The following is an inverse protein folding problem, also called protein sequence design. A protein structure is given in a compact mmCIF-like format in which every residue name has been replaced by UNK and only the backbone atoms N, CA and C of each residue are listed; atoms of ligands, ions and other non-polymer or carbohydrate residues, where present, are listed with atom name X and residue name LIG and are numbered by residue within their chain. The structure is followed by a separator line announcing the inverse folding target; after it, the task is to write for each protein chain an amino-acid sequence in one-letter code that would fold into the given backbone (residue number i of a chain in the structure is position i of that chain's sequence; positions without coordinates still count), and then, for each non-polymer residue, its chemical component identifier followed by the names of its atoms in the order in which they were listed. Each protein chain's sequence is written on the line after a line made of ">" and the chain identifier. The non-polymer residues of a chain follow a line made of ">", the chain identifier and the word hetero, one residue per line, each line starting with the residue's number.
data_IF_633594309609
#
_entry.id   IF_633594309609
#
_cell.length_a   1.000
_cell.length_b   1.000
_cell.length_c   1.000
_cell.angle_alpha   90.00
_cell.angle_beta   90.00
_cell.angle_gamma   90.00
#
_symmetry.space_group_name_H-M   'P 1'
#
loop_
_entity.id
_entity.type
_entity.pdbx_description
1 polymer ?
#
# COMPACT_ATOMS: atom_id res chain seq x y z
N UNK A 1 33.43 -21.02 61.55
CA UNK A 1 32.25 -19.99 60.85
C UNK A 1 31.50 -20.76 59.59
N UNK A 2 30.37 -20.72 59.78
CA UNK A 2 29.60 -21.26 58.69
C UNK A 2 29.89 -20.68 57.55
N UNK A 3 29.88 -21.55 56.16
CA UNK A 3 29.87 -21.19 55.01
C UNK A 3 29.04 -20.35 54.37
N UNK A 4 27.74 -20.87 54.57
CA UNK A 4 26.35 -20.49 54.48
C UNK A 4 26.05 -19.23 54.68
N UNK A 5 26.47 -18.66 56.16
CA UNK A 5 26.10 -17.45 55.89
C UNK A 5 26.62 -16.20 55.58
N UNK A 6 28.14 -16.80 54.70
CA UNK A 6 29.06 -15.64 54.16
C UNK A 6 28.33 -15.37 53.28
N UNK A 7 28.08 -16.84 52.20
CA UNK A 7 27.25 -16.67 50.99
C UNK A 7 25.62 -15.75 50.85
N UNK A 8 25.08 -16.03 51.94
CA UNK A 8 23.80 -15.24 51.88
C UNK A 8 24.19 -13.72 52.38
N UNK A 9 25.27 -13.46 53.17
CA UNK A 9 25.29 -12.38 53.03
C UNK A 9 25.94 -11.52 52.02
N UNK A 10 27.10 -12.38 51.00
CA UNK A 10 27.50 -11.24 49.98
C UNK A 10 26.27 -11.26 48.89
N UNK A 11 25.30 -12.08 48.77
CA UNK A 11 24.18 -12.10 47.69
C UNK A 11 23.36 -11.14 47.72
N UNK A 12 22.97 -10.76 49.69
CA UNK A 12 22.17 -9.68 49.53
C UNK A 12 22.93 -8.25 49.68
N UNK A 13 24.07 -8.53 49.84
CA UNK A 13 24.54 -6.55 49.86
C UNK A 13 24.90 -6.88 48.18
N UNK A 14 25.13 -7.44 47.01
CA UNK A 14 25.41 -7.44 45.92
C UNK A 14 24.29 -7.13 44.59
N UNK A 15 22.75 -8.21 45.50
CA UNK A 15 22.10 -7.84 44.28
C UNK A 15 21.23 -6.25 44.13
N UNK A 16 21.12 -5.67 44.91
CA UNK A 16 20.60 -4.08 45.06
C UNK A 16 21.49 -3.87 44.00
N UNK A 17 22.48 -3.42 44.44
CA UNK A 17 23.76 -2.99 43.59
C UNK A 17 23.50 -3.24 41.95
N UNK A 18 23.61 -4.42 41.61
CA UNK A 18 22.89 -4.93 40.25
C UNK A 18 22.05 -4.76 39.60
N UNK A 19 20.77 -5.05 40.43
CA UNK A 19 19.67 -4.41 39.92
C UNK A 19 19.60 -2.46 39.55
N UNK A 20 20.22 -2.17 40.12
CA UNK A 20 20.12 -0.63 40.50
C UNK A 20 20.71 -0.40 39.46
N UNK A 21 22.58 -0.78 38.66
CA UNK A 21 23.25 -0.28 37.62
C UNK A 21 22.88 -1.30 36.33
N UNK A 22 22.13 -2.64 36.22
CA UNK A 22 21.19 -3.23 35.09
C UNK A 22 20.25 -2.65 34.89
N UNK A 23 19.18 -2.02 36.17
CA UNK A 23 18.36 -1.12 35.02
C UNK A 23 18.65 0.14 34.77
N UNK A 24 19.85 1.26 35.05
CA UNK A 24 20.14 2.52 34.74
C UNK A 24 20.90 2.07 33.44
N UNK A 25 21.25 1.29 32.94
CA UNK A 25 22.03 0.81 31.67
C UNK A 25 21.04 0.52 30.65
N UNK A 26 20.10 -0.22 31.34
CA UNK A 26 18.67 -0.36 29.97
C UNK A 26 17.85 0.67 29.94
N UNK A 27 17.61 1.60 30.80
CA UNK A 27 17.52 2.92 31.09
C UNK A 27 18.09 3.74 29.95
N UNK A 28 19.04 3.77 30.40
CA UNK A 28 20.10 4.46 29.19
C UNK A 28 20.00 4.17 27.75
N UNK A 29 20.00 2.97 27.41
CA UNK A 29 19.63 2.37 26.07
C UNK A 29 18.61 2.68 25.93
N UNK A 30 16.93 2.64 26.40
CA UNK A 30 16.03 3.22 26.37
C UNK A 30 15.81 4.96 25.57
N UNK A 31 16.63 5.47 26.26
CA UNK A 31 16.67 7.01 25.86
C UNK A 31 17.63 7.57 25.02
N UNK A 32 18.34 6.54 24.20
CA UNK A 32 19.23 7.12 22.78
C UNK A 32 18.35 6.30 21.23
N UNK A 33 17.30 6.13 21.75
CA UNK A 33 16.41 5.94 20.17
C UNK A 33 15.76 7.05 20.36
N UNK A 34 16.30 8.91 20.42
CA UNK A 34 15.16 9.39 19.57
C UNK A 34 16.18 10.31 18.76
N UNK A 35 16.20 9.55 17.43
CA UNK A 35 16.56 9.87 16.36
C UNK A 35 15.17 11.15 16.04
N UNK A 36 15.71 12.36 16.22
CA UNK A 36 14.83 13.21 15.84
C UNK A 36 15.61 13.23 14.14
N UNK A 37 14.25 12.36 13.47
CA UNK A 37 14.55 12.36 12.21
C UNK A 37 13.28 13.45 12.10
N UNK A 38 13.03 14.20 11.17
CA UNK A 38 12.04 14.90 10.75
C UNK A 38 12.15 14.27 9.65
N UNK A 39 10.34 13.86 9.57
CA UNK A 39 9.97 12.94 8.47
C UNK A 39 9.86 13.87 7.65
N UNK A 40 10.93 13.49 6.76
CA UNK A 40 10.86 13.78 5.22
C UNK A 40 10.38 12.91 5.01
N UNK A 41 8.44 13.57 4.25
CA UNK A 41 7.72 12.58 3.75
C UNK A 41 8.08 12.14 2.41
N UNK A 42 9.43 12.29 2.10
CA UNK A 42 9.72 12.37 0.50
C UNK A 42 9.51 10.71 0.29
N UNK A 43 8.88 10.35 -0.61
CA UNK A 43 8.87 9.13 -1.27
C UNK A 43 10.08 9.29 -2.26
N UNK A 44 10.66 8.24 -2.09
CA UNK A 44 12.16 8.26 -3.10
C UNK A 44 11.94 7.19 -4.55
N UNK A 45 12.13 8.17 -5.86
CA UNK A 45 11.51 7.58 -7.01
C UNK A 45 12.29 6.48 -7.40
N UNK A 46 12.50 5.30 -6.93
CA UNK A 46 13.08 4.27 -7.91
C UNK A 46 12.53 2.69 -6.83
N UNK A 47 11.62 2.81 -7.14
CA UNK A 47 11.18 1.20 -7.09
C UNK A 47 11.02 0.70 -8.58
N UNK A 48 12.23 0.73 -9.29
CA UNK A 48 12.77 0.25 -10.53
C UNK A 48 12.94 -1.57 -10.23
N UNK A 49 11.50 -2.42 -10.78
CA UNK A 49 12.25 -3.49 -10.91
C UNK A 49 11.98 -3.82 -12.44
N UNK A 50 13.53 -3.67 -13.28
CA UNK A 50 14.27 -4.62 -14.06
C UNK A 50 13.94 -5.39 -14.88
N UNK A 51 12.69 -6.27 -14.00
CA UNK A 51 12.66 -7.71 -14.36
C UNK A 51 11.34 -7.92 -15.04
N UNK A 52 10.23 -7.05 -14.95
CA UNK A 52 9.20 -7.03 -15.09
C UNK A 52 8.74 -7.59 -16.70
N UNK A 53 9.46 -6.56 -17.30
CA UNK A 53 9.57 -7.27 -19.10
C UNK A 53 10.41 -8.23 -19.65
N UNK A 54 10.93 -9.12 -18.79
CA UNK A 54 12.01 -10.02 -19.74
C UNK A 54 11.44 -11.61 -18.23
N UNK A 55 11.67 -11.58 -17.82
CA UNK A 55 11.20 -12.97 -16.42
C UNK A 55 10.20 -13.15 -15.96
N UNK A 56 9.51 -13.81 -16.83
CA UNK A 56 7.70 -14.64 -16.26
C UNK A 56 8.60 -15.02 -14.35
N UNK A 57 7.73 -14.88 -13.67
CA UNK A 57 7.44 -15.52 -12.22
C UNK A 57 7.44 -16.77 -11.75
N UNK A 58 8.49 -17.16 -11.42
CA UNK A 58 8.34 -19.26 -11.26
C UNK A 58 7.26 -18.93 -9.99
N UNK A 59 6.85 -18.13 -9.03
CA UNK A 59 5.84 -18.25 -7.94
C UNK A 59 5.17 -16.97 -7.82
N UNK A 60 4.04 -17.32 -7.13
CA UNK A 60 3.43 -16.11 -6.34
C UNK A 60 4.01 -15.89 -5.44
N UNK A 61 4.82 -16.54 -4.80
CA UNK A 61 5.93 -15.60 -3.27
C UNK A 61 7.21 -15.01 -4.03
N UNK A 62 7.89 -15.77 -5.21
CA UNK A 62 8.55 -14.87 -5.82
C UNK A 62 8.47 -13.27 -6.51
N UNK A 63 6.91 -13.48 -7.32
CA UNK A 63 6.43 -12.41 -7.10
C UNK A 63 6.33 -11.11 -6.63
N UNK A 64 5.95 -11.96 -5.19
CA UNK A 64 5.56 -10.88 -4.47
C UNK A 64 7.01 -10.27 -3.22
N UNK A 65 7.92 -11.03 -3.24
CA UNK A 65 9.11 -10.59 -2.79
C UNK A 65 9.31 -9.91 -3.68
N UNK A 66 9.88 -9.63 -4.89
CA UNK A 66 10.08 -8.67 -6.01
C UNK A 66 9.31 -7.51 -6.04
N UNK A 67 8.38 -7.54 -5.73
CA UNK A 67 7.38 -6.31 -5.39
C UNK A 67 7.47 -6.07 -4.22
N UNK A 68 7.91 -6.24 -2.99
CA UNK A 68 7.61 -5.81 -1.75
C UNK A 68 7.59 -4.57 -1.72
N UNK A 69 8.51 -3.42 -1.84
CA UNK A 69 8.36 -2.13 -1.84
C UNK A 69 7.30 -1.57 -2.64
N UNK A 70 6.66 -2.20 -3.30
CA UNK A 70 5.12 -1.53 -3.63
C UNK A 70 4.35 -2.14 -3.15
N UNK A 71 4.36 -3.36 -2.24
CA UNK A 71 3.11 -3.29 -1.73
C UNK A 71 3.19 -2.59 0.15
N UNK A 72 4.67 -2.42 0.08
CA UNK A 72 4.71 -1.15 1.09
C UNK A 72 4.09 0.30 1.16
N UNK A 73 4.34 0.33 -0.12
CA UNK A 73 3.93 1.23 -0.54
C UNK A 73 2.58 1.93 -0.81
N UNK A 74 1.73 0.95 -1.26
CA UNK A 74 0.35 0.77 -1.15
C UNK A 74 -0.64 0.71 -0.61
N UNK A 75 -0.30 0.69 1.11
CA UNK A 75 -0.31 0.52 2.20
C UNK A 75 -0.04 2.12 3.03
N UNK A 76 1.34 2.54 2.36
CA UNK A 76 0.96 4.56 2.80
C UNK A 76 0.20 5.13 1.60
N UNK A 77 0.20 4.69 0.21
CA UNK A 77 -0.28 5.73 -0.92
C UNK A 77 -2.08 5.68 -0.68
N UNK A 78 -2.81 4.03 -0.22
CA UNK A 78 -4.12 3.79 -0.30
C UNK A 78 -4.43 3.03 1.10
N UNK A 79 -3.85 2.95 2.38
CA UNK A 79 -4.30 2.25 3.17
C UNK A 79 -5.35 0.51 3.02
N UNK A 80 -4.58 0.49 1.63
CA UNK A 80 -5.27 -1.10 1.56
C UNK A 80 -4.25 -2.08 2.16
N UNK A 81 -4.25 -3.44 3.08
CA UNK A 81 -3.61 -4.11 3.40
C UNK A 81 -3.03 -5.02 2.53
N UNK A 82 -1.57 -5.30 2.22
CA UNK A 82 -0.91 -6.10 1.48
C UNK A 82 -1.41 -7.20 1.50
N UNK A 83 -1.75 -8.31 2.34
CA UNK A 83 -1.94 -9.15 2.18
C UNK A 83 -3.52 -9.64 1.30
N UNK A 84 -4.43 -8.38 2.18
CA UNK A 84 -5.72 -8.37 1.16
C UNK A 84 -5.70 -8.15 -0.34
N UNK A 85 -4.60 -7.35 -0.87
CA UNK A 85 -4.55 -6.77 -1.69
C UNK A 85 -4.05 -7.99 -2.68
N UNK A 86 -3.51 -8.85 -2.24
CA UNK A 86 -2.84 -10.50 -3.11
C UNK A 86 -3.84 -11.15 -3.16
N UNK A 87 -4.54 -11.61 -1.86
CA UNK A 87 -5.82 -12.39 -2.25
C UNK A 87 -6.60 -11.99 -3.02
N UNK A 88 -7.56 -10.53 -3.04
CA UNK A 88 -7.95 -9.94 -3.90
C UNK A 88 -7.56 -10.08 -5.93
N UNK A 89 -5.81 -10.07 -6.12
CA UNK A 89 -5.24 -10.18 -6.97
C UNK A 89 -5.47 -11.75 -7.50
N UNK A 90 -5.29 -12.34 -6.78
CA UNK A 90 -5.32 -14.17 -6.80
C UNK A 90 -7.08 -14.67 -7.29
N UNK A 91 -7.71 -14.18 -6.72
CA UNK A 91 -9.11 -14.38 -7.10
C UNK A 91 -9.57 -13.32 -8.75
N UNK A 92 -9.41 -11.96 -8.70
CA UNK A 92 -9.57 -11.55 -9.92
C UNK A 92 -8.46 -11.99 -11.14
N UNK A 93 -7.52 -12.35 -11.43
CA UNK A 93 -6.07 -12.17 -12.23
C UNK A 93 -5.89 -14.37 -12.31
N UNK A 94 -5.93 -14.62 -11.04
CA UNK A 94 -5.51 -16.06 -10.38
C UNK A 94 -4.14 -16.48 -10.38
N UNK A 95 -2.92 -14.56 -10.66
CA UNK A 95 -1.32 -14.96 -10.35
C UNK A 95 -1.13 -16.03 -12.00
N UNK A 96 -2.17 -15.32 -13.03
CA UNK A 96 -1.74 -16.35 -14.20
C UNK A 96 -0.26 -16.34 -14.85
N UNK A 97 0.92 -16.71 -14.21
CA UNK A 97 2.27 -16.65 -15.07
C UNK A 97 2.32 -17.17 -16.23
N UNK A 98 2.30 -18.64 -16.58
CA UNK A 98 2.11 -19.58 -17.63
C UNK A 98 1.48 -19.24 -18.78
N UNK A 99 0.21 -18.10 -18.68
CA UNK A 99 0.53 -16.89 -19.94
C UNK A 99 -0.16 -15.15 -19.23
N UNK A 100 1.46 -14.90 -18.81
CA UNK A 100 0.76 -13.34 -18.53
C UNK A 100 0.39 -12.75 -19.72
N UNK A 101 0.50 -12.74 -20.88
CA UNK A 101 -0.08 -12.18 -22.03
C UNK A 101 -1.41 -12.63 -22.26
N UNK A 102 -1.24 -13.59 -21.82
CA UNK A 102 -2.87 -14.02 -22.08
C UNK A 102 -4.24 -13.56 -21.51
N UNK A 103 -4.14 -12.93 -20.53
CA UNK A 103 -5.04 -12.40 -19.72
C UNK A 103 -5.38 -10.79 -19.89
N UNK A 104 -5.91 -10.07 -19.71
CA UNK A 104 -6.07 -8.79 -20.18
C UNK A 104 -5.10 -7.78 -18.70
N UNK A 105 -5.87 -8.15 -17.54
CA UNK A 105 -5.35 -7.41 -16.55
C UNK A 105 -3.80 -7.78 -16.67
N UNK A 106 -2.97 -8.85 -16.54
CA UNK A 106 -1.75 -8.90 -16.73
C UNK A 106 -0.94 -8.35 -17.47
N UNK A 107 -1.64 -8.33 -19.35
CA UNK A 107 -1.28 -6.99 -19.78
C UNK A 107 -1.29 -5.71 -19.60
N UNK A 108 -2.35 -5.81 -19.06
CA UNK A 108 -2.65 -4.05 -18.10
C UNK A 108 -1.81 -3.27 -16.98
N UNK A 109 -1.08 -4.56 -16.67
CA UNK A 109 0.10 -4.66 -15.05
C UNK A 109 -1.17 -4.17 -14.42
N UNK A 110 -3.01 -4.64 -14.08
CA UNK A 110 -4.10 -4.04 -13.73
C UNK A 110 -3.86 -5.49 -12.30
N UNK A 111 -3.46 -4.92 -11.49
CA UNK A 111 -3.60 -5.74 -10.15
C UNK A 111 -5.36 -6.34 -9.39
N UNK A 112 -5.94 -5.93 -9.98
CA UNK A 112 -7.46 -6.11 -9.66
C UNK A 112 -8.43 -5.99 -10.18
N UNK A 113 -8.49 -5.25 -11.40
CA UNK A 113 -9.35 -4.78 -12.62
C UNK A 113 -10.14 -3.29 -12.28
N UNK A 114 -8.85 -2.73 -11.96
CA UNK A 114 -9.24 -1.60 -11.73
C UNK A 114 -9.61 -0.61 -12.60
N UNK A 115 -10.96 -0.27 -12.90
CA UNK A 115 -11.57 0.17 -14.08
C UNK A 115 -10.94 2.29 -14.61
N UNK A 116 -11.05 2.50 -15.58
CA UNK A 116 -11.15 3.24 -15.94
C UNK A 116 -11.63 4.79 -15.04
N UNK A 117 -10.64 5.84 -14.17
CA UNK A 117 -11.31 6.88 -13.59
C UNK A 117 -10.56 8.01 -14.12
N UNK A 118 -9.89 9.03 -13.22
CA UNK A 118 -9.05 10.11 -13.77
C UNK A 118 -7.68 10.09 -13.10
N UNK A 119 -6.53 10.42 -13.90
CA UNK A 119 -5.46 10.74 -13.78
C UNK A 119 -5.41 11.18 -11.53
N UNK A 120 -6.37 11.79 -11.69
CA UNK A 120 -5.83 11.94 -10.49
C UNK A 120 -6.06 11.51 -8.99
N UNK A 121 -7.16 10.22 -9.10
CA UNK A 121 -6.96 9.70 -8.23
C UNK A 121 -5.46 8.57 -8.11
N UNK A 122 -4.53 8.94 -8.79
CA UNK A 122 -3.26 8.02 -8.50
C UNK A 122 -1.98 9.05 -8.24
N UNK A 123 -2.10 10.24 -7.52
CA UNK A 123 -1.01 11.01 -7.05
C UNK A 123 0.46 10.43 -6.54
N UNK A 124 0.08 9.48 -5.76
CA UNK A 124 1.59 8.78 -5.31
C UNK A 124 2.19 7.95 -6.63
N UNK A 125 1.39 7.12 -7.51
CA UNK A 125 1.50 6.44 -8.46
C UNK A 125 2.54 7.23 -9.86
N UNK A 126 1.44 8.41 -10.11
CA UNK A 126 2.21 9.41 -10.57
C UNK A 126 3.82 9.93 -10.38
N UNK A 127 3.80 10.11 -8.72
CA UNK A 127 5.11 11.26 -8.59
C UNK A 127 6.24 10.11 -8.55
N UNK A 128 5.39 8.73 -8.18
CA UNK A 128 6.71 7.93 -7.76
C UNK A 128 6.89 7.04 -9.39
N UNK A 129 6.53 7.18 -10.11
CA UNK A 129 6.24 5.80 -11.06
C UNK A 129 6.60 6.80 -12.88
N UNK A 130 6.25 8.34 -12.31
CA UNK A 130 6.49 9.13 -13.72
C UNK A 130 4.91 9.01 -14.09
N UNK A 131 4.56 10.26 -14.58
CA UNK A 131 3.15 10.56 -15.47
C UNK A 131 2.42 9.99 -16.77
N UNK A 132 4.16 8.94 -17.34
CA UNK A 132 3.38 7.79 -18.26
C UNK A 132 2.79 6.32 -17.69
N UNK A 133 3.12 6.38 -16.09
CA UNK A 133 3.13 5.39 -15.60
C UNK A 133 1.48 4.23 -15.17
N UNK A 134 0.46 5.41 -15.69
CA UNK A 134 -1.20 5.42 -15.66
C UNK A 134 -2.01 5.71 -17.10
N UNK A 135 -2.03 4.80 -17.66
CA UNK A 135 -2.88 5.24 -18.85
C UNK A 135 -4.75 4.88 -18.45
N UNK A 136 -5.27 5.52 -18.77
CA UNK A 136 -7.25 5.66 -18.27
C UNK A 136 -7.75 5.81 -19.51
N UNK A 137 -6.86 5.54 -20.73
CA UNK A 137 -7.46 5.95 -22.37
C UNK A 137 -7.91 4.53 -22.81
N UNK A 138 -8.18 3.49 -22.70
CA UNK A 138 -8.84 1.98 -22.65
C UNK A 138 -7.54 1.77 -24.17
N UNK A 139 -7.25 2.13 -24.59
CA UNK A 139 -6.19 1.74 -25.91
C UNK A 139 -4.79 0.92 -25.44
N UNK A 140 -4.44 0.97 -24.41
CA UNK A 140 -3.24 0.05 -24.16
C UNK A 140 -3.83 -1.42 -23.98
N UNK A 141 -2.35 -2.24 -24.66
CA UNK A 141 -2.65 -3.52 -24.39
C UNK A 141 -3.27 -4.07 -22.77
N UNK A 142 -4.27 -4.66 -23.24
CA UNK A 142 -5.05 -5.79 -21.89
C UNK A 142 -6.18 -4.59 -20.95
N UNK A 143 -6.23 -2.97 -21.84
CA UNK A 143 -7.08 -2.04 -21.03
C UNK A 143 -8.73 -1.84 -21.89
N UNK A 144 -8.66 -2.68 -22.73
CA UNK A 144 -9.81 -2.79 -24.10
C UNK A 144 -11.02 -3.75 -23.67
N UNK A 145 -10.59 -4.83 -22.84
CA UNK A 145 -11.37 -5.08 -22.42
C UNK A 145 -12.45 -5.75 -21.39
N UNK A 146 -13.08 -4.43 -21.36
CA UNK A 146 -14.39 -4.10 -20.55
C UNK A 146 -15.25 -5.95 -20.44
N UNK A 147 -15.48 -5.94 -19.46
CA UNK A 147 -16.54 -6.52 -19.11
C UNK A 147 -17.87 -7.17 -19.99
N UNK A 148 -18.07 -6.62 -21.27
CA UNK A 148 -19.21 -6.65 -21.55
C UNK A 148 -19.97 -5.37 -22.19
N UNK A 149 -19.53 -4.74 -20.78
CA UNK A 149 -20.76 -3.57 -20.72
C UNK A 149 -20.01 -2.16 -20.75
N UNK A 150 -19.23 -2.13 -21.43
CA UNK A 150 -18.30 -0.89 -22.40
C UNK A 150 -17.71 0.21 -21.12
N UNK A 151 -17.04 -0.56 -20.40
CA UNK A 151 -15.44 -0.31 -19.39
C UNK A 151 -14.64 -0.41 -19.53
N UNK A 152 -13.58 0.53 -20.13
CA UNK A 152 -11.94 0.16 -20.04
C UNK A 152 -11.39 0.15 -18.50
N UNK A 153 -10.90 -0.85 -18.58
CA UNK A 153 -9.72 -0.55 -17.18
C UNK A 153 -8.13 -0.14 -17.84
N UNK A 154 -8.21 0.27 -16.30
CA UNK A 154 -6.31 1.45 -16.17
C UNK A 154 -5.73 0.58 -16.54
N UNK A 155 -4.45 1.03 -17.44
CA UNK A 155 -3.02 0.60 -17.57
C UNK A 155 -2.12 1.15 -17.26
N UNK A 156 -1.40 0.10 -16.22
CA UNK A 156 -0.12 0.53 -16.05
C UNK A 156 0.98 0.51 -16.23
N UNK A 157 2.02 1.28 -16.51
CA UNK A 157 3.41 0.68 -16.88
C UNK A 157 4.08 -0.18 -16.82
N UNK A 158 3.72 -1.12 -15.25
CA UNK A 158 4.75 -2.21 -14.84
C UNK A 158 3.82 -2.27 -13.51
N UNK A 159 3.80 -3.88 -13.24
CA UNK A 159 3.56 -4.42 -11.84
C UNK A 159 3.20 -3.63 -10.40
N UNK A 160 4.75 -2.75 -10.23
CA UNK A 160 4.73 -1.58 -9.32
C UNK A 160 4.09 -0.89 -9.20
N UNK A 161 3.32 0.44 -10.03
CA UNK A 161 2.73 0.76 -10.51
C UNK A 161 1.15 0.41 -10.32
N UNK A 162 1.37 -0.58 -10.79
CA UNK A 162 -0.25 -1.40 -10.48
C UNK A 162 -0.83 -1.54 -9.64
N UNK A 163 0.26 -2.27 -8.56
CA UNK A 163 -0.43 -2.40 -7.15
C UNK A 163 -0.36 -0.98 -6.14
N UNK A 164 0.79 -0.16 -6.50
CA UNK A 164 0.51 1.51 -5.74
C UNK A 164 -0.85 1.43 -6.39
N UNK A 165 -1.43 1.74 -7.36
CA UNK A 165 -2.15 2.45 -8.06
C UNK A 165 -3.72 1.97 -7.95
N UNK A 166 -4.16 0.36 -7.40
CA UNK A 166 -4.90 -0.27 -6.98
C UNK A 166 -5.24 0.45 -6.01
N UNK A 167 -4.65 0.66 -4.98
CA UNK A 167 -4.55 0.80 -3.36
C UNK A 167 -5.13 2.72 -3.34
N UNK A 168 -4.19 3.37 -4.07
CA UNK A 168 -5.08 4.35 -4.50
C UNK A 168 -6.26 4.56 -4.80
N UNK A 169 -6.71 4.05 -6.17
CA UNK A 169 -7.86 3.90 -6.83
C UNK A 169 -8.97 4.06 -5.40
N UNK A 170 -8.46 2.65 -4.50
CA UNK A 170 -9.64 1.82 -3.60
C UNK A 170 -9.70 2.98 -2.67
N UNK A 171 -8.73 3.90 -2.09
CA UNK A 171 -8.68 5.19 -1.20
C UNK A 171 -9.65 6.50 -1.52
N UNK A 172 -9.59 6.62 -3.10
CA UNK A 172 -10.87 7.62 -3.73
C UNK A 172 -11.74 7.37 -3.96
N UNK A 173 -12.13 5.83 -3.89
CA UNK A 173 -14.00 5.19 -3.99
C UNK A 173 -14.76 5.81 -2.50
N UNK A 174 -15.96 6.29 -2.39
CA UNK A 174 -16.84 6.49 -1.31
C UNK A 174 -17.16 5.12 -0.98
N UNK A 175 -17.26 3.75 -2.14
CA UNK A 175 -17.60 2.44 -1.56
C UNK A 175 -16.77 1.85 -0.58
N UNK A 176 -15.90 1.81 -0.76
CA UNK A 176 -14.36 0.97 -0.55
C UNK A 176 -13.84 1.46 0.96
N UNK A 177 -14.08 3.10 1.39
CA UNK A 177 -14.10 3.68 2.91
C UNK A 177 -13.67 2.49 3.98
N UNK A 178 -14.23 1.62 3.96
CA UNK A 178 -13.81 0.11 5.30
C UNK A 178 -13.05 -1.01 5.21
N UNK A 179 -12.55 -0.35 3.74
CA UNK A 179 -11.34 -1.68 3.80
C UNK A 179 -9.57 -0.75 3.72
N UNK A 180 -10.28 0.90 4.22
CA UNK A 180 -9.00 1.86 4.06
C UNK A 180 -8.62 1.80 5.19
N UNK A 181 -7.13 1.52 5.44
CA UNK A 181 -6.41 1.45 7.01
C UNK A 181 -7.24 0.42 7.93
N UNK A 182 -7.55 -0.61 7.22
CA UNK A 182 -8.26 -1.55 8.12
C UNK A 182 -7.08 -2.25 8.30
N UNK A 183 -6.35 -3.08 9.02
CA UNK A 183 -5.63 -3.84 9.60
C UNK A 183 -5.78 -5.15 9.54
N UNK A 184 -7.42 -5.39 9.50
CA UNK A 184 -7.51 -6.98 9.29
C UNK A 184 -7.94 -7.21 8.01
N UNK A 185 -7.36 -8.40 7.62
CA UNK A 185 -7.32 -8.60 5.88
C UNK A 185 -8.99 -9.35 5.93
N UNK A 186 -9.50 -10.02 6.97
CA UNK A 186 -10.47 -10.65 6.28
C UNK A 186 -11.69 -9.49 6.29
N UNK A 187 -11.51 -9.29 7.59
CA UNK A 187 -12.34 -7.27 7.34
C UNK A 187 -12.14 -6.49 6.56
N UNK A 188 -11.04 -6.21 5.78
CA UNK A 188 -10.68 -5.72 4.84
C UNK A 188 -11.34 -6.05 3.51
N UNK A 189 -11.30 -7.04 3.31
CA UNK A 189 -12.03 -8.23 2.04
C UNK A 189 -13.34 -8.34 2.24
N UNK A 190 -14.25 -8.33 3.62
CA UNK A 190 -15.59 -8.25 3.65
C UNK A 190 -15.95 -6.50 3.23
N UNK A 191 -15.66 -5.98 3.74
CA UNK A 191 -15.47 -4.29 3.25
C UNK A 191 -15.41 -4.00 1.81
N UNK A 192 -15.01 -4.67 1.16
CA UNK A 192 -14.43 -4.20 -0.53
C UNK A 192 -15.80 -5.04 -0.97
N UNK A 193 -16.11 -6.50 -0.47
CA UNK A 193 -17.43 -7.19 -1.22
C UNK A 193 -18.46 -6.15 -0.76
N UNK A 194 -18.85 -5.73 0.55
CA UNK A 194 -19.72 -4.99 0.67
C UNK A 194 -19.96 -3.56 0.33
N UNK A 195 -18.51 -2.81 -0.26
CA UNK A 195 -18.44 -1.94 -1.76
C UNK A 195 -19.05 -2.22 -2.83
N UNK A 196 -19.32 -2.95 -2.92
CA UNK A 196 -19.74 -3.82 -4.54
C UNK A 196 -19.06 -4.09 -5.63
N UNK A 197 -17.59 -4.30 -4.73
CA UNK A 197 -16.62 -4.57 -5.87
C UNK A 197 -16.85 -5.65 -7.20
N UNK A 198 -18.01 -6.19 -6.52
CA UNK A 198 -18.20 -7.28 -7.68
C UNK A 198 -19.69 -7.69 -7.18
N UNK A 199 -20.28 -8.15 -8.44
CA UNK A 199 -21.74 -8.85 -7.97
C UNK A 199 -22.01 -10.10 -7.67
N UNK A 200 -20.91 -10.71 -8.12
CA UNK A 200 -21.15 -12.44 -7.90
C UNK A 200 -21.43 -12.73 -6.39
N UNK A 201 -22.67 -13.41 -6.12
CA UNK A 201 -22.75 -13.56 -4.59
C UNK A 201 -22.00 -14.56 -3.87
N UNK A 202 -20.75 -15.41 -4.95
CA UNK A 202 -19.87 -16.72 -4.36
C UNK A 202 -18.81 -15.44 -4.19
N UNK A 203 -18.39 -14.12 -4.36
CA UNK A 203 -16.70 -13.62 -4.50
C UNK A 203 -16.79 -13.59 -3.16
N UNK A 204 -17.49 -13.11 -1.78
CA UNK A 204 -16.97 -12.99 -0.61
C UNK A 204 -16.52 -14.43 -0.38
N UNK A 205 -16.93 -15.37 -0.37
CA UNK A 205 -16.77 -16.86 -0.05
C UNK A 205 -15.13 -17.02 -1.00
N UNK A 206 -15.08 -16.41 -1.90
CA UNK A 206 -13.67 -16.91 -2.75
C UNK A 206 -12.28 -16.05 -2.11
N UNK A 207 -12.89 -14.63 -1.89
CA UNK A 207 -11.66 -13.66 -1.25
C UNK A 207 -11.25 -14.73 -0.09
N UNK A 208 -12.28 -14.99 1.25
CA UNK A 208 -12.42 -15.12 2.74
C UNK A 208 -11.50 -16.65 2.54
N UNK A 209 -11.63 -17.68 1.24
CA UNK A 209 -11.15 -18.72 1.37
C UNK A 209 -9.66 -18.45 0.52
N UNK A 210 -9.12 -17.83 -0.24
CA UNK A 210 -8.30 -17.22 -0.65
C UNK A 210 -7.09 -16.92 -0.01
N UNK A 211 -7.68 -15.30 0.86
CA UNK A 211 -7.14 -15.05 2.18
C UNK A 211 -6.20 -15.89 3.47
N UNK A 212 -7.57 -17.08 3.73
CA UNK A 212 -6.92 -18.12 4.65
C UNK A 212 -5.79 -19.33 3.90
N UNK A 213 -6.20 -19.42 2.47
CA UNK A 213 -4.96 -20.10 1.84
C UNK A 213 -3.91 -19.64 1.63
N UNK A 214 -4.02 -18.18 1.13
CA UNK A 214 -2.57 -17.78 0.49
C UNK A 214 -2.47 -16.62 1.16
N UNK A 215 -3.49 -15.33 1.06
CA UNK A 215 -3.15 -14.06 2.10
C UNK A 215 -2.30 -14.14 3.46
N UNK A 216 -2.59 -15.66 4.40
CA UNK A 216 -2.01 -15.21 5.70
C UNK A 216 -0.47 -16.29 4.98
N UNK A 217 -0.04 -16.51 4.11
CA UNK A 217 1.32 -16.60 4.17
C UNK A 217 2.62 -15.18 3.73
N UNK A 218 1.52 -14.08 3.43
CA UNK A 218 1.52 -12.60 3.31
C UNK A 218 1.60 -11.89 4.29
N UNK A 219 1.23 -12.33 5.79
CA UNK A 219 1.06 -11.34 6.24
C UNK A 219 1.82 -10.51 7.41
N UNK A 220 3.46 -10.97 7.19
CA UNK A 220 5.30 -10.46 7.51
C UNK A 220 4.82 -8.95 6.17
N UNK A 221 4.14 -8.75 5.19
CA UNK A 221 4.24 -7.55 4.69
C UNK A 221 3.00 -6.81 5.35
N UNK A 222 2.20 -6.67 5.59
CA UNK A 222 1.21 -6.36 6.74
C UNK A 222 1.65 -5.59 7.56
N UNK A 223 2.82 -6.21 8.37
CA UNK A 223 3.18 -6.25 9.73
C UNK A 223 4.45 -5.32 9.17
N UNK A 224 5.37 -5.48 8.28
CA UNK A 224 6.61 -4.15 7.83
C UNK A 224 5.85 -3.38 7.56
N UNK A 225 4.72 -3.60 6.52
CA UNK A 225 3.69 -2.44 5.90
C UNK A 225 3.33 -0.85 7.49
N UNK A 226 2.36 -1.59 8.62
CA UNK A 226 2.01 -1.09 9.69
C UNK A 226 3.06 -0.32 10.57
N UNK A 227 4.44 -1.13 10.82
CA UNK A 227 5.62 -1.25 11.29
C UNK A 227 6.22 0.40 10.44
N UNK A 228 6.23 0.35 9.73
CA UNK A 228 6.67 1.69 8.76
C UNK A 228 6.69 2.55 8.33
N UNK A 229 5.18 2.52 8.38
CA UNK A 229 3.82 3.93 8.45
C UNK A 229 2.53 3.89 8.93
N UNK A 230 2.62 2.79 9.87
CA UNK A 230 1.69 2.91 10.88
C UNK A 230 0.21 2.39 10.86
N UNK A 231 -0.92 2.15 11.72
CA UNK A 231 -1.80 1.75 11.29
C UNK A 231 -3.01 2.12 10.76
N UNK A 232 -3.18 3.54 10.45
CA UNK A 232 -3.61 4.53 9.40
C UNK A 232 -2.96 5.60 9.08
N UNK A 233 -2.06 5.09 7.98
CA UNK A 233 -1.06 6.19 7.38
C UNK A 233 -1.74 6.83 5.85
N UNK A 234 -3.01 6.19 5.29
CA UNK A 234 -3.81 7.31 4.52
C UNK A 234 -4.71 7.96 5.00
N UNK A 235 -4.38 9.57 4.62
CA UNK A 235 -5.62 10.61 4.87
C UNK A 235 -5.70 11.17 3.60
N UNK A 236 -7.09 11.47 4.11
CA UNK A 236 -7.94 12.00 2.86
C UNK A 236 -7.96 12.91 2.21
N UNK A 237 -7.68 13.76 3.88
CA UNK A 237 -7.66 14.90 3.58
C UNK A 237 -6.25 16.12 3.61
N UNK A 238 -5.48 14.93 3.41
CA UNK A 238 -4.57 15.32 2.72
C UNK A 238 -4.03 15.52 1.17
N UNK A 239 -5.25 14.68 0.51
CA UNK A 239 -5.26 15.31 -0.91
C UNK A 239 -6.27 16.89 -1.54
N UNK A 240 -6.57 17.37 -0.20
CA UNK A 240 -7.27 18.94 -0.59
C UNK A 240 -6.07 19.75 -0.56
N UNK A 241 -6.06 20.72 -1.99
CA UNK A 241 -5.25 21.68 -1.97
C UNK A 241 -5.31 22.42 -0.63
N UNK A 242 -4.57 22.98 0.44
CA UNK A 242 -4.43 24.26 0.74
C UNK A 242 -4.45 25.16 -0.22
N UNK A 243 -4.94 26.10 -0.49
CA UNK A 243 -5.21 27.26 -1.03
C UNK A 243 -4.81 28.18 -0.52
N UNK A 244 -3.49 28.85 -0.71
CA UNK A 244 -2.61 29.73 0.12
C UNK A 244 -3.02 31.18 -0.73
N UNK A 245 -4.09 31.75 0.07
CA UNK A 245 -5.25 32.87 -0.96
C UNK A 245 -5.56 34.33 0.21
N UNK A 246 -5.34 34.58 1.43
CA UNK A 246 -5.28 35.85 1.70
C UNK A 246 -4.50 36.61 2.39
N UNK A 247 -3.41 37.12 1.26
CA UNK A 247 -2.12 38.45 1.82
C UNK A 247 -1.28 38.35 3.09
N UNK A 248 -0.14 38.90 3.16
CA UNK A 248 -0.06 40.03 1.97
C UNK A 248 1.38 39.57 1.39
N UNK A 249 2.05 40.65 0.61
CA UNK A 249 3.03 40.67 0.15
C UNK A 249 4.19 40.45 0.74
N UNK A 250 5.41 40.04 1.06
CA UNK A 250 6.87 39.94 1.15
C UNK A 250 7.81 39.18 0.38
N UNK A 251 8.70 39.88 -0.44
CA UNK A 251 9.58 39.46 -1.03
C UNK A 251 10.70 38.47 -0.80
N UNK A 252 11.10 37.35 -0.48
CA UNK A 252 12.49 36.89 -0.71
C UNK A 252 12.59 36.02 -1.45
N UNK A 253 13.71 36.44 -2.64
CA UNK A 253 14.28 34.99 -3.32
C UNK A 253 15.48 34.71 -2.62
N UNK A 254 15.28 32.92 -2.52
CA UNK A 254 16.55 32.53 -2.70
C UNK A 254 16.07 30.89 -3.10
N UNK A 255 16.67 30.50 -4.39
CA UNK A 255 17.02 29.50 -5.22
C UNK A 255 17.40 27.95 -4.30
N UNK A 256 16.51 27.17 -4.38
CA UNK A 256 17.30 25.75 -4.50
C UNK A 256 16.10 25.42 -4.90
N UNK A 257 16.52 24.27 -6.35
CA UNK A 257 16.08 23.13 -6.89
C UNK A 257 15.56 22.08 -5.67
N UNK A 258 14.51 21.85 -5.28
CA UNK A 258 14.02 20.15 -4.92
C UNK A 258 12.81 20.23 -5.54
N UNK A 259 12.98 18.43 -6.01
CA UNK A 259 12.48 17.67 -6.70
C UNK A 259 10.90 17.67 -5.92
N UNK A 260 10.68 18.19 -5.18
CA UNK A 260 9.36 17.77 -4.51
C UNK A 260 8.14 18.31 -4.96
N UNK A 261 7.56 17.60 -5.74
CA UNK A 261 6.45 17.72 -6.72
C UNK A 261 5.14 18.27 -5.88
N UNK A 262 4.53 19.38 -5.25
CA UNK A 262 2.99 19.83 -4.91
C UNK A 262 1.84 19.63 -6.03
N UNK A 263 1.59 19.26 -6.04
CA UNK A 263 0.00 18.67 -7.07
C UNK A 263 -1.23 19.88 -6.92
N UNK A 264 -1.42 20.20 -8.10
CA UNK A 264 -2.66 20.78 -8.43
C UNK A 264 -3.56 20.60 -9.33
N UNK A 265 -4.80 20.83 -9.31
CA UNK A 265 -6.09 20.42 -9.03
C UNK A 265 -6.67 20.54 -10.63
N UNK A 266 -7.74 20.19 -11.17
CA UNK A 266 -8.64 19.98 -11.45
C UNK A 266 -10.27 19.47 -10.92
N UNK A 267 -11.10 19.69 -10.74
CA UNK A 267 -12.70 18.94 -10.52
C UNK A 267 -13.54 18.36 -11.40
N UNK A 268 -13.74 17.14 -11.54
CA UNK A 268 -15.66 17.03 -11.64
C UNK A 268 -15.60 15.35 -11.49
N UNK A 269 -17.04 15.59 -10.89
CA UNK A 269 -17.23 13.81 -10.04
C UNK A 269 -18.25 13.45 -11.15
N UNK A 270 -18.09 11.96 -11.67
CA UNK A 270 -19.11 11.47 -12.48
C UNK A 270 -19.33 10.07 -11.42
N UNK A 271 -20.56 10.22 -10.92
CA UNK A 271 -21.15 9.20 -10.11
C UNK A 271 -21.54 7.70 -11.29
N UNK A 272 -21.12 6.97 -11.44
CA UNK A 272 -21.39 5.43 -11.64
C UNK A 272 -22.54 4.70 -10.96
N UNK A 273 -23.33 4.73 -12.13
CA UNK A 273 -24.50 4.12 -12.22
C UNK A 273 -24.61 2.27 -12.04
N UNK A 274 -24.92 1.70 -10.92
CA UNK A 274 -24.72 0.14 -10.97
C UNK A 274 -26.27 -0.40 -11.65
N UNK A 275 -25.72 -1.10 -12.86
CA UNK A 275 -26.41 -2.13 -13.11
C UNK A 275 -25.80 -3.73 -13.04
N UNK A 276 -26.60 -4.30 -12.53
CA UNK A 276 -26.45 -5.79 -12.78
C UNK A 276 -26.05 -6.51 -13.80
N UNK A 277 -25.00 -7.71 -13.46
CA UNK A 277 -24.58 -8.55 -15.09
C UNK A 277 -24.65 -9.99 -14.13
N UNK A 278 -25.05 -11.04 -15.19
CA UNK A 278 -25.31 -12.37 -15.20
C UNK A 278 -24.23 -12.95 -15.43
#
# INVERSE_FOLDING_TARGET
>A
MNKKRIIFGLLSFFLPIFLVFGGLLFFLLLLTSTSDTSKNDCIQPSINNPTDATDTPKSIEQFVKSHKDAYLLSWKAGGFLPSASISQTMVENGFNFTNPSGTSFWQAHNMGGVKTSKKEDFPVTLATFGQDSVDISGTKPGSNVGDGTGGAYTWFKDYNAGIVGKAEFMAHQTLYTGAINNTDGLSTLSAIYSGGWATDPTYLMKLQATYNSLGKQFQWLDQEAIQKYGNAPFKKSELVPNIPGKSPITNEKSGKNSDCVVTSDTSDQVTGQILPHH
#
